data_IF_848994673490
#
_entry.id   IF_848994673490
#
_cell.length_a   1.000
_cell.length_b   1.000
_cell.length_c   1.000
_cell.angle_alpha   90.00
_cell.angle_beta   90.00
_cell.angle_gamma   90.00
#
_symmetry.space_group_name_H-M   'P 1'
#
loop_
_entity.id
_entity.type
_entity.pdbx_description
1 polymer ?
#
# COMPACT_ATOMS: atom_id res chain seq x y z
N UNK A 1 30.78 -14.90 -0.97
CA UNK A 1 30.02 -14.08 -1.88
C UNK A 1 28.54 -14.49 -2.68
N UNK A 2 28.29 -15.70 -2.90
CA UNK A 2 27.36 -15.66 -3.75
C UNK A 2 26.24 -15.75 -2.60
N UNK A 3 25.85 -15.87 -1.49
CA UNK A 3 25.05 -16.10 -0.94
C UNK A 3 24.57 -14.34 -0.45
N UNK A 4 25.49 -13.35 0.11
CA UNK A 4 25.70 -12.40 0.49
C UNK A 4 24.53 -11.38 -1.19
N UNK A 5 25.19 -12.03 -2.12
CA UNK A 5 24.60 -11.51 -3.75
C UNK A 5 23.31 -11.88 -3.76
N UNK A 6 23.10 -13.01 -3.40
CA UNK A 6 21.58 -13.21 -3.55
C UNK A 6 20.53 -12.99 -2.91
N UNK A 7 21.14 -12.36 -1.43
CA UNK A 7 20.35 -11.61 -0.54
C UNK A 7 20.10 -9.85 -0.80
N UNK A 8 20.94 -9.36 -1.30
CA UNK A 8 20.83 -8.21 -2.03
C UNK A 8 19.98 -8.17 -3.49
N UNK A 9 20.60 -9.33 -4.14
CA UNK A 9 19.30 -9.10 -4.98
C UNK A 9 17.43 -9.08 -4.84
N UNK A 10 17.82 -10.04 -4.09
CA UNK A 10 16.49 -10.44 -3.47
C UNK A 10 15.76 -9.49 -2.62
N UNK A 11 16.43 -8.34 -1.92
CA UNK A 11 15.81 -7.36 -1.43
C UNK A 11 15.38 -6.73 -2.69
N UNK A 12 16.41 -6.13 -3.70
CA UNK A 12 15.94 -5.06 -4.68
C UNK A 12 14.75 -5.46 -5.53
N UNK A 13 14.97 -6.52 -5.76
CA UNK A 13 13.74 -7.70 -6.63
C UNK A 13 12.74 -7.66 -6.29
N UNK A 14 12.34 -8.07 -4.94
CA UNK A 14 11.36 -8.37 -4.00
C UNK A 14 10.61 -7.43 -4.28
N UNK A 15 11.57 -6.00 -3.01
CA UNK A 15 11.06 -4.32 -2.66
C UNK A 15 10.53 -3.54 -4.24
N UNK A 16 11.19 -3.62 -5.41
CA UNK A 16 10.59 -3.54 -6.88
C UNK A 16 9.41 -3.58 -6.58
N UNK A 17 8.25 -4.91 -6.89
CA UNK A 17 7.09 -5.01 -7.70
C UNK A 17 6.47 -4.23 -6.11
N UNK A 18 6.63 -4.70 -5.07
CA UNK A 18 5.85 -3.73 -4.16
C UNK A 18 6.14 -2.29 -3.85
N UNK A 19 7.22 -1.36 -3.96
CA UNK A 19 7.29 -0.31 -4.58
C UNK A 19 7.03 0.22 -5.31
N UNK A 20 6.79 -0.46 -6.66
CA UNK A 20 5.63 0.23 -7.87
C UNK A 20 4.24 0.25 -7.53
N UNK A 21 3.97 -1.40 -6.86
CA UNK A 21 2.50 -0.99 -6.56
C UNK A 21 1.77 -0.10 -5.74
N UNK A 22 2.89 0.00 -5.09
CA UNK A 22 2.68 1.50 -3.20
C UNK A 22 2.44 2.64 -4.14
N UNK A 23 3.32 2.92 -5.10
CA UNK A 23 3.66 4.51 -5.93
C UNK A 23 2.62 4.61 -6.46
N UNK A 24 1.76 3.63 -7.01
CA UNK A 24 0.28 3.55 -8.32
C UNK A 24 -0.62 4.21 -6.95
N UNK A 25 -0.97 2.97 -5.98
CA UNK A 25 -1.85 3.43 -4.79
C UNK A 25 -1.49 4.64 -4.43
N UNK A 26 -0.69 5.38 -3.95
CA UNK A 26 -0.05 6.71 -3.23
C UNK A 26 -0.59 7.76 -4.51
N UNK A 27 0.16 7.69 -5.80
CA UNK A 27 -0.55 8.69 -6.33
C UNK A 27 -1.87 8.82 -7.18
N UNK A 28 -3.25 7.60 -6.86
CA UNK A 28 -4.19 7.49 -7.40
C UNK A 28 -5.58 7.18 -6.47
N UNK A 29 -5.14 6.59 -5.14
CA UNK A 29 -5.97 6.58 -3.94
C UNK A 29 -5.25 7.61 -2.99
N UNK A 30 -4.60 7.91 -2.46
CA UNK A 30 -4.24 9.08 -1.82
C UNK A 30 -4.27 10.17 -1.62
N UNK A 31 -3.93 10.61 -2.91
CA UNK A 31 -3.96 12.00 -3.75
C UNK A 31 -5.45 12.13 -4.38
N UNK A 32 -6.18 11.48 -4.70
CA UNK A 32 -7.14 11.52 -5.15
C UNK A 32 -8.50 11.95 -3.42
N UNK A 33 -8.62 11.43 -2.41
CA UNK A 33 -8.65 11.32 -1.29
C UNK A 33 -8.20 12.95 -0.06
N UNK A 34 -7.17 13.40 -0.77
CA UNK A 34 -6.65 13.92 -0.29
C UNK A 34 -5.93 13.66 0.99
N UNK A 35 -5.23 12.47 1.12
CA UNK A 35 -4.79 11.77 2.32
C UNK A 35 -3.12 12.54 2.21
N UNK A 36 -3.01 13.55 2.93
CA UNK A 36 -1.67 13.96 3.15
C UNK A 36 -0.35 13.33 4.09
N UNK A 37 -0.44 12.08 3.85
CA UNK A 37 0.90 11.07 4.80
C UNK A 37 1.93 10.89 3.68
N UNK A 38 3.38 11.09 4.33
CA UNK A 38 4.71 10.68 3.61
C UNK A 38 4.37 9.29 2.59
N UNK A 39 4.40 9.46 2.02
CA UNK A 39 4.63 7.83 0.98
C UNK A 39 5.80 6.65 1.92
N UNK A 40 6.60 7.27 2.53
CA UNK A 40 7.94 6.38 2.73
C UNK A 40 6.97 5.77 3.98
N UNK A 41 6.10 6.58 5.51
CA UNK A 41 5.01 6.38 6.26
C UNK A 41 4.02 5.08 6.05
N UNK A 42 3.00 5.33 4.75
CA UNK A 42 2.46 4.37 4.22
C UNK A 42 3.01 3.00 3.81
N UNK A 43 4.30 3.36 2.99
CA UNK A 43 5.17 1.95 2.31
C UNK A 43 6.05 1.13 3.86
N UNK A 44 5.99 2.14 4.67
CA UNK A 44 6.72 1.17 6.01
C UNK A 44 5.80 0.20 7.06
N UNK A 45 4.35 1.19 7.07
CA UNK A 45 3.56 0.42 8.19
C UNK A 45 2.73 -0.53 7.37
N UNK A 46 2.67 -0.75 5.78
CA UNK A 46 1.99 -1.91 5.68
C UNK A 46 2.88 -3.05 4.77
N UNK A 47 4.44 -2.49 4.73
CA UNK A 47 5.10 -3.83 4.06
C UNK A 47 5.62 -4.47 5.11
N UNK A 48 5.67 -5.68 5.46
CA UNK A 48 6.14 -6.75 6.67
C UNK A 48 7.50 -7.12 5.88
N UNK A 49 8.29 -6.24 6.82
CA UNK A 49 9.70 -6.74 6.31
C UNK A 49 10.30 -7.53 7.03
N UNK A 50 10.29 -7.54 8.35
CA UNK A 50 10.50 -8.60 8.89
C UNK A 50 9.95 -10.33 7.83
N UNK A 51 8.76 -10.37 7.64
CA UNK A 51 8.64 -11.47 7.42
C UNK A 51 9.17 -11.77 5.33
N UNK A 52 9.92 -10.73 5.15
CA UNK A 52 10.49 -11.16 3.67
C UNK A 52 11.25 -11.29 4.16
N UNK A 53 12.33 -10.94 4.96
CA UNK A 53 13.99 -11.86 4.83
C UNK A 53 14.25 -13.38 4.46
N UNK A 54 13.40 -14.08 4.75
CA UNK A 54 13.50 -15.45 3.73
C UNK A 54 13.05 -15.41 2.50
N UNK A 55 12.30 -14.72 2.24
CA UNK A 55 11.90 -14.62 1.12
C UNK A 55 12.99 -14.13 0.06
N UNK A 56 13.38 -12.92 0.41
CA UNK A 56 14.85 -12.23 -0.44
C UNK A 56 16.13 -13.13 -0.39
N UNK A 57 16.25 -14.07 0.24
CA UNK A 57 17.30 -15.16 -0.30
C UNK A 57 16.47 -15.89 -1.47
N UNK A 58 15.45 -16.86 -1.25
CA UNK A 58 14.81 -17.45 -1.82
C UNK A 58 15.15 -16.89 -3.17
N UNK A 59 14.34 -15.41 -3.47
CA UNK A 59 14.12 -14.72 -4.58
C UNK A 59 15.45 -14.44 -5.19
N UNK A 60 16.58 -13.77 -4.75
CA UNK A 60 17.85 -13.81 -5.34
C UNK A 60 17.92 -15.09 -5.61
N UNK A 61 18.11 -16.33 -4.93
CA UNK A 61 18.81 -17.12 -5.78
C UNK A 61 18.07 -18.22 -6.69
N UNK A 62 16.54 -18.20 -6.94
CA UNK A 62 15.69 -17.90 -8.14
C UNK A 62 16.37 -17.37 -8.91
N UNK A 63 16.62 -15.77 -9.27
CA UNK A 63 16.67 -14.86 -9.88
C UNK A 63 18.12 -14.98 -10.87
N UNK A 64 19.06 -15.70 -10.31
CA UNK A 64 20.39 -15.55 -10.75
C UNK A 64 21.25 -17.36 -10.44
N UNK A 65 20.91 -18.03 -10.29
CA UNK A 65 21.38 -19.24 -9.67
C UNK A 65 20.34 -20.40 -9.93
N UNK A 66 19.49 -20.43 -10.11
CA UNK A 66 18.08 -21.17 -10.20
C UNK A 66 18.42 -21.91 -11.78
N UNK A 67 18.27 -23.28 -11.88
CA UNK A 67 18.40 -23.71 -13.08
C UNK A 67 17.23 -23.24 -13.96
N UNK A 68 16.26 -22.90 -13.48
CA UNK A 68 14.82 -22.40 -14.13
C UNK A 68 14.70 -20.65 -14.36
N UNK A 69 16.03 -20.30 -13.86
CA UNK A 69 16.05 -18.82 -13.94
C UNK A 69 15.91 -17.54 -15.10
N UNK A 70 15.74 -18.54 -15.83
CA UNK A 70 14.69 -17.48 -17.77
C UNK A 70 13.64 -17.09 -17.28
N UNK A 71 13.18 -18.70 -17.10
CA UNK A 71 11.47 -18.49 -16.65
C UNK A 71 11.07 -17.21 -15.83
N UNK A 72 11.97 -18.17 -14.71
CA UNK A 72 11.91 -17.30 -13.28
C UNK A 72 11.62 -15.59 -13.72
N UNK A 73 12.53 -15.04 -14.22
CA UNK A 73 12.95 -13.73 -14.98
C UNK A 73 11.61 -12.93 -15.19
N UNK A 74 11.55 -14.10 -16.48
CA UNK A 74 10.50 -13.76 -17.38
C UNK A 74 8.74 -13.34 -16.44
N UNK A 75 8.42 -14.53 -15.67
CA UNK A 75 7.59 -14.07 -14.41
C UNK A 75 7.55 -13.00 -14.14
N UNK A 76 9.22 -12.78 -13.70
CA UNK A 76 8.93 -11.20 -12.93
C UNK A 76 8.60 -10.15 -13.44
N UNK A 77 8.90 -10.14 -14.86
CA UNK A 77 8.73 -9.16 -15.66
C UNK A 77 7.40 -9.01 -16.05
N UNK A 78 6.39 -9.83 -15.80
CA UNK A 78 5.12 -9.67 -16.06
C UNK A 78 4.49 -9.27 -14.59
N UNK A 79 5.44 -9.97 -13.56
CA UNK A 79 4.67 -9.06 -12.01
C UNK A 79 4.95 -7.65 -11.92
N UNK A 80 5.98 -7.25 -12.47
CA UNK A 80 6.38 -6.05 -12.55
C UNK A 80 5.52 -5.55 -13.35
N UNK A 81 5.26 -5.32 -14.19
CA UNK A 81 3.73 -4.74 -15.51
C UNK A 81 2.53 -5.21 -14.74
N UNK A 82 2.28 -6.33 -14.01
CA UNK A 82 0.76 -6.12 -13.40
C UNK A 82 0.69 -5.62 -12.31
N UNK A 83 1.84 -5.67 -11.73
CA UNK A 83 2.16 -4.33 -10.51
C UNK A 83 1.98 -2.66 -10.91
N UNK A 84 2.83 -2.12 -12.01
CA UNK A 84 2.29 -1.16 -12.67
C UNK A 84 1.33 -0.64 -13.11
N UNK A 85 0.49 -1.42 -13.08
CA UNK A 85 -0.77 -1.23 -13.46
C UNK A 85 -1.90 -0.58 -12.71
N UNK A 86 -1.31 -0.14 -10.83
CA UNK A 86 -1.43 0.16 -10.49
C UNK A 86 -1.39 1.97 -10.37
N UNK A 87 -1.03 2.06 -12.02
CA UNK A 87 -0.18 3.41 -12.21
C UNK A 87 -1.54 4.39 -13.13
N UNK A 88 -2.29 3.35 -12.97
CA UNK A 88 -3.61 3.83 -14.15
C UNK A 88 -4.79 4.16 -13.20
N UNK A 89 -5.24 5.26 -13.27
CA UNK A 89 -5.67 5.95 -12.15
C UNK A 89 -7.01 5.15 -11.58
N UNK A 90 -7.71 4.82 -12.10
CA UNK A 90 -8.63 4.27 -12.13
C UNK A 90 -8.64 2.99 -11.03
N UNK A 91 -7.68 2.00 -11.77
CA UNK A 91 -6.85 0.78 -10.81
C UNK A 91 -6.49 0.96 -9.65
N UNK A 92 -5.33 1.94 -9.63
CA UNK A 92 -4.70 2.32 -8.58
C UNK A 92 -5.65 2.61 -7.79
N UNK A 93 -6.95 3.77 -7.77
CA UNK A 93 -7.44 3.99 -7.04
C UNK A 93 -8.64 2.70 -6.80
N UNK A 94 -9.10 2.11 -7.35
CA UNK A 94 -9.54 0.73 -6.89
C UNK A 94 -9.18 -0.41 -5.67
N UNK A 95 -7.65 -0.29 -6.32
CA UNK A 95 -6.81 -0.98 -5.25
C UNK A 95 -6.73 -0.87 -4.19
N UNK A 96 -6.50 1.19 -4.16
CA UNK A 96 -6.29 1.67 -2.86
C UNK A 96 -7.30 1.14 -1.74
N UNK A 97 -8.76 1.40 -2.59
CA UNK A 97 -9.92 1.41 -2.03
C UNK A 97 -10.10 -0.16 -1.12
N UNK A 98 -9.50 -0.84 -2.41
CA UNK A 98 -10.11 -2.61 -1.26
C UNK A 98 -8.80 -2.47 -0.26
N UNK A 99 -7.80 -2.00 -0.36
CA UNK A 99 -6.97 -2.46 0.55
C UNK A 99 -7.12 -1.68 1.85
N UNK A 100 -7.22 -0.51 1.83
CA UNK A 100 -7.49 0.52 3.15
C UNK A 100 -8.60 0.96 3.46
N UNK A 101 -9.80 0.83 2.47
CA UNK A 101 -11.11 1.84 2.87
C UNK A 101 -12.08 0.75 3.58
N UNK A 102 -12.15 1.18 4.88
CA UNK A 102 -13.10 0.26 5.73
C UNK A 102 -14.56 0.08 4.68
N UNK A 103 -15.04 -1.10 6.01
CA UNK A 103 -16.34 -1.14 5.38
C UNK A 103 -17.33 0.43 5.85
N UNK A 104 -18.48 0.39 5.77
CA UNK A 104 -19.06 1.82 6.32
C UNK A 104 -19.64 1.45 7.44
N UNK A 105 -19.21 2.60 8.61
CA UNK A 105 -18.83 2.19 10.19
C UNK A 105 -20.03 3.76 10.35
N UNK A 106 -20.92 3.67 11.11
CA UNK A 106 -21.86 4.53 11.93
C UNK A 106 -20.57 4.75 13.28
N UNK A 107 -19.80 6.36 12.79
CA UNK A 107 -19.19 6.75 14.03
C UNK A 107 -19.48 7.87 15.12
N UNK A 108 -19.40 7.41 16.03
CA UNK A 108 -19.77 9.02 17.22
C UNK A 108 -18.33 9.98 17.05
N UNK A 109 -18.28 11.02 16.46
CA UNK A 109 -17.64 11.95 16.12
C UNK A 109 -17.60 12.86 17.65
N UNK A 110 -17.89 12.22 18.72
CA UNK A 110 -18.19 13.37 19.80
C UNK A 110 -17.35 14.12 20.60
N UNK A 111 -15.94 13.42 19.73
CA UNK A 111 -15.35 14.17 20.52
C UNK A 111 -13.99 15.13 20.38
N UNK A 112 -14.75 16.03 19.08
CA UNK A 112 -14.34 17.51 18.66
C UNK A 112 -15.74 18.50 18.31
N UNK A 113 -16.38 18.36 18.69
CA UNK A 113 -17.65 18.81 18.12
C UNK A 113 -18.94 18.91 19.07
N UNK A 114 -19.03 20.00 19.50
CA UNK A 114 -20.04 20.28 20.72
C UNK A 114 -21.54 20.00 20.04
N UNK A 115 -21.72 19.14 18.99
CA UNK A 115 -22.81 18.83 18.54
C UNK A 115 -23.20 16.92 18.47
N UNK A 116 -23.78 16.45 19.39
CA UNK A 116 -24.04 15.31 18.92
C UNK A 116 -24.68 14.68 17.61
N UNK A 117 -24.03 14.52 16.46
CA UNK A 117 -23.80 14.33 15.45
C UNK A 117 -23.56 13.12 14.62
N UNK A 118 -23.87 11.72 15.10
CA UNK A 118 -23.40 10.70 14.76
C UNK A 118 -23.46 10.80 13.06
N UNK A 119 -22.39 10.41 12.48
CA UNK A 119 -22.11 10.59 11.27
C UNK A 119 -21.68 9.43 10.48
N UNK A 120 -22.61 8.69 9.83
CA UNK A 120 -22.02 7.75 9.16
C UNK A 120 -21.17 7.67 7.92
N UNK A 121 -19.99 6.98 7.52
CA UNK A 121 -19.06 7.32 7.07
C UNK A 121 -18.07 5.80 6.67
N UNK A 122 -16.85 5.89 5.81
CA UNK A 122 -15.77 5.00 6.04
C UNK A 122 -14.50 6.01 6.30
N UNK A 123 -13.63 5.05 7.28
CA UNK A 123 -12.76 5.45 6.92
C UNK A 123 -12.00 4.85 5.67
N UNK A 124 -10.74 5.89 5.31
CA UNK A 124 -10.28 5.79 4.06
C UNK A 124 -8.87 5.43 4.60
N UNK A 125 -8.20 5.82 5.40
CA UNK A 125 -6.90 5.42 6.32
C UNK A 125 -6.81 6.09 7.68
N UNK A 126 -6.18 5.20 7.86
CA UNK A 126 -6.13 5.19 9.68
C UNK A 126 -4.85 5.50 9.42
N UNK A 127 -3.66 6.00 9.71
CA UNK A 127 -2.47 6.73 10.20
C UNK A 127 -2.25 7.13 11.46
N UNK A 128 -0.64 7.49 11.33
CA UNK A 128 -0.26 7.17 12.90
C UNK A 128 -0.73 8.11 13.76
N UNK A 129 -0.97 9.10 12.94
CA UNK A 129 -1.46 10.59 14.12
C UNK A 129 -2.76 11.22 13.72
N UNK A 130 -3.74 10.60 12.42
CA UNK A 130 -4.85 11.23 11.72
C UNK A 130 -5.55 9.96 11.73
N UNK A 131 -6.87 9.84 11.79
CA UNK A 131 -7.77 9.05 10.86
C UNK A 131 -8.42 9.94 10.01
N UNK A 132 -8.35 9.66 8.54
CA UNK A 132 -8.91 10.32 7.46
C UNK A 132 -10.57 9.56 7.43
N UNK A 133 -11.47 9.84 7.22
CA UNK A 133 -12.74 9.48 7.52
C UNK A 133 -13.87 10.06 6.12
N UNK A 134 -14.00 9.94 5.74
CA UNK A 134 -15.13 10.25 4.63
C UNK A 134 -16.55 10.16 4.93
N UNK A 135 -17.32 10.91 4.83
CA UNK A 135 -18.74 11.31 5.72
C UNK A 135 -19.68 11.14 4.33
N UNK A 136 -20.89 10.16 4.60
CA UNK A 136 -21.40 9.61 4.02
C UNK A 136 -22.51 10.75 3.87
N UNK A 137 -22.84 11.73 4.45
CA UNK A 137 -23.27 12.92 4.15
C UNK A 137 -23.46 14.32 3.08
N UNK A 138 -22.09 14.41 2.61
CA UNK A 138 -21.40 14.99 1.86
C UNK A 138 -20.23 14.86 1.38
N UNK A 139 -19.41 13.46 1.43
CA UNK A 139 -18.23 13.12 0.36
C UNK A 139 -17.33 13.38 0.93
N UNK A 140 -17.30 14.33 1.74
CA UNK A 140 -16.28 15.22 2.68
C UNK A 140 -14.82 14.38 3.32
N UNK A 141 -13.62 14.15 2.85
CA UNK A 141 -13.05 14.04 3.95
C UNK A 141 -12.58 14.55 5.37
N UNK A 142 -12.81 14.27 6.48
CA UNK A 142 -12.16 14.57 7.66
C UNK A 142 -11.08 14.41 7.91
N UNK A 143 -10.46 14.79 8.79
CA UNK A 143 -9.11 14.50 9.33
C UNK A 143 -9.18 14.78 11.01
N UNK A 144 -9.30 13.48 11.95
CA UNK A 144 -9.48 13.31 13.08
C UNK A 144 -8.24 12.77 13.58
N UNK A 145 -7.54 14.19 14.63
CA UNK A 145 -6.33 13.49 15.53
C UNK A 145 -6.73 12.53 16.00
N UNK A 146 -5.47 11.68 16.02
CA UNK A 146 -5.32 10.56 17.49
C UNK A 146 -4.99 10.88 18.81
#
# INVERSE_FOLDING_TARGET
MKFFNAFFTGIIFVLAPIFTLFVGIYNNYFSFYGINEYFNVIFVDNVPFLWLLPVFFIFGYCFFYAPFRKIFRAFYLLLLVLCALSWYPDFGRSLGEAYFMSKPLEMDLSSNLQNEQKTSGKVLYDGRREIYFLRSDNDKVVKISK
#
